data_IF_079401559828
#
_entry.id   IF_079401559828
#
_cell.length_a   1.000
_cell.length_b   1.000
_cell.length_c   1.000
_cell.angle_alpha   90.00
_cell.angle_beta   90.00
_cell.angle_gamma   90.00
#
_symmetry.space_group_name_H-M   'P 1'
#
loop_
_entity.id
_entity.type
_entity.pdbx_description
1 polymer ?
#
# COMPACT_ATOMS: atom_id res chain seq x y z
N UNK A 1 13.51 -14.29 -1.11
CA UNK A 1 12.58 -14.83 -1.97
C UNK A 1 11.18 -14.75 -1.46
N UNK A 2 10.06 -14.52 -2.41
CA UNK A 2 8.79 -14.66 -2.11
C UNK A 2 8.95 -16.26 -2.50
N UNK A 3 8.40 -17.02 -1.55
CA UNK A 3 8.33 -18.78 -1.74
C UNK A 3 7.26 -18.92 -2.43
N UNK A 4 7.46 -19.64 -3.09
CA UNK A 4 6.26 -20.56 -3.87
C UNK A 4 5.33 -20.65 -2.50
N UNK A 5 5.39 -21.19 -1.14
CA UNK A 5 4.94 -21.66 0.28
C UNK A 5 3.74 -20.77 0.63
N UNK A 6 3.66 -19.54 0.45
CA UNK A 6 2.85 -18.43 1.14
C UNK A 6 2.52 -17.30 0.18
N UNK A 7 1.58 -17.25 -0.91
CA UNK A 7 1.37 -16.38 -1.18
C UNK A 7 0.40 -15.15 -0.85
N UNK A 8 0.85 -14.25 -1.17
CA UNK A 8 -0.12 -12.71 -0.97
C UNK A 8 -1.49 -12.84 -0.78
N UNK A 9 -2.17 -12.61 -0.28
CA UNK A 9 -3.38 -12.68 -0.23
C UNK A 9 -4.12 -11.77 -0.77
N UNK A 10 -3.97 -10.86 -1.51
CA UNK A 10 -4.29 -10.29 -3.03
C UNK A 10 -4.00 -10.69 -4.13
N UNK A 11 -4.73 -10.95 -5.21
CA UNK A 11 -4.84 -11.14 -6.59
C UNK A 11 -4.50 -9.62 -7.22
N UNK A 12 -5.42 -8.22 -6.65
CA UNK A 12 -4.76 -7.38 -6.65
C UNK A 12 -3.47 -6.76 -7.72
N UNK A 13 -2.03 -7.46 -6.78
CA UNK A 13 -0.95 -7.08 -7.57
C UNK A 13 -0.31 -8.37 -7.92
N UNK A 14 -0.75 -9.49 -7.87
CA UNK A 14 0.05 -11.22 -8.28
C UNK A 14 0.60 -11.32 -9.64
N UNK A 15 2.29 -11.19 -8.94
CA UNK A 15 2.60 -11.29 -10.30
C UNK A 15 4.59 -12.30 -9.75
N UNK A 16 4.06 -13.29 -10.01
CA UNK A 16 5.02 -14.50 -9.18
C UNK A 16 6.51 -14.28 -10.23
N UNK A 17 6.49 -13.81 -11.26
CA UNK A 17 7.79 -13.04 -12.21
C UNK A 17 7.69 -11.84 -12.63
N UNK A 18 8.14 -10.90 -11.87
CA UNK A 18 8.29 -9.16 -12.62
C UNK A 18 9.89 -8.24 -12.15
N UNK A 19 9.87 -8.44 -12.98
CA UNK A 19 11.15 -7.62 -13.01
C UNK A 19 11.77 -5.53 -12.30
N UNK A 20 10.25 -5.28 -11.88
CA UNK A 20 10.02 -3.91 -11.98
C UNK A 20 10.91 -3.12 -12.91
N UNK A 21 9.82 -1.44 -12.87
CA UNK A 21 10.44 -0.82 -13.67
C UNK A 21 11.62 0.52 -12.75
N UNK A 22 11.02 0.75 -11.52
CA UNK A 22 11.79 1.31 -10.91
C UNK A 22 13.21 1.25 -10.50
N UNK A 23 13.24 1.69 -9.54
CA UNK A 23 15.16 1.64 -8.94
C UNK A 23 15.17 1.82 -7.66
N UNK A 24 16.29 1.42 -6.84
CA UNK A 24 16.02 0.82 -5.76
C UNK A 24 17.14 2.13 -5.37
N UNK A 25 16.56 2.82 -4.16
CA UNK A 25 17.68 3.66 -3.25
C UNK A 25 17.72 3.89 -2.05
N UNK A 26 18.26 3.98 -1.66
CA UNK A 26 18.79 4.46 0.10
C UNK A 26 18.05 5.60 0.28
N UNK A 27 17.39 5.77 1.23
CA UNK A 27 16.98 7.34 2.13
C UNK A 27 17.18 6.93 3.06
N UNK A 28 18.23 7.90 3.69
CA UNK A 28 18.36 7.59 5.21
C UNK A 28 18.82 6.24 5.57
N UNK A 29 18.43 6.24 6.59
CA UNK A 29 18.33 4.37 7.26
C UNK A 29 17.53 3.80 6.01
N UNK A 30 16.89 3.74 5.68
CA UNK A 30 15.58 3.02 4.83
C UNK A 30 15.93 2.45 3.71
N UNK A 31 15.67 1.47 3.12
CA UNK A 31 15.88 1.35 1.42
C UNK A 31 14.82 1.31 0.98
N UNK A 32 14.46 1.89 0.08
CA UNK A 32 13.06 2.22 -1.20
C UNK A 32 13.33 1.49 -2.26
N UNK A 33 11.89 1.47 -3.35
CA UNK A 33 12.31 1.34 -4.47
C UNK A 33 11.11 2.23 -4.87
N UNK A 34 11.45 2.89 -5.69
CA UNK A 34 11.09 4.48 -6.14
C UNK A 34 10.75 4.04 -8.15
N UNK A 35 9.38 4.45 -8.62
CA UNK A 35 9.12 4.18 -9.85
C UNK A 35 8.75 5.70 -10.25
N UNK A 36 9.68 6.48 -10.70
CA UNK A 36 9.25 7.96 -11.22
C UNK A 36 8.52 7.37 -12.33
N UNK A 37 6.81 8.57 -12.14
CA UNK A 37 5.76 8.70 -13.38
C UNK A 37 6.82 9.15 -14.82
N UNK A 38 6.54 8.80 -16.12
CA UNK A 38 6.69 9.35 -16.68
C UNK A 38 6.38 10.70 -16.92
N UNK A 39 5.04 11.42 -16.20
CA UNK A 39 4.09 12.46 -16.05
C UNK A 39 4.99 13.57 -14.65
N UNK A 40 5.32 14.34 -14.99
CA UNK A 40 5.53 15.23 -13.72
C UNK A 40 4.02 16.02 -13.62
N UNK A 41 3.14 15.24 -12.82
CA UNK A 41 2.19 15.18 -11.95
C UNK A 41 2.08 16.18 -11.19
N UNK A 42 3.45 16.38 -10.13
CA UNK A 42 3.41 16.39 -8.60
C UNK A 42 2.84 15.82 -7.57
N UNK A 43 2.08 14.55 -8.37
CA UNK A 43 1.13 13.15 -7.49
C UNK A 43 2.51 12.42 -7.11
N UNK A 44 2.65 12.35 -5.84
CA UNK A 44 3.66 10.93 -5.40
C UNK A 44 2.12 10.02 -4.63
N UNK A 45 2.57 9.11 -4.36
CA UNK A 45 1.70 7.93 -3.60
C UNK A 45 3.42 6.37 -2.96
N UNK A 46 2.72 6.73 -1.52
CA UNK A 46 3.67 5.88 -0.44
C UNK A 46 3.11 4.52 -0.78
N UNK A 47 4.06 3.66 -1.21
CA UNK A 47 2.91 2.05 -1.12
C UNK A 47 3.46 1.37 -0.35
N UNK A 48 2.79 0.77 0.38
CA UNK A 48 3.29 -0.38 1.79
C UNK A 48 2.66 -1.48 1.17
N UNK A 49 3.98 -2.56 1.58
CA UNK A 49 4.12 -3.71 1.54
C UNK A 49 3.07 -4.41 2.23
N UNK A 50 2.88 -6.00 2.37
CA UNK A 50 2.67 -7.23 3.08
C UNK A 50 3.77 -7.82 3.83
N UNK A 51 3.53 -8.40 4.77
CA UNK A 51 4.61 -8.98 5.95
C UNK A 51 5.37 -9.42 5.39
N UNK A 52 5.55 -9.96 3.78
CA UNK A 52 6.28 -10.59 3.42
C UNK A 52 7.95 -9.81 3.06
N UNK A 53 7.13 -8.56 2.30
CA UNK A 53 8.40 -7.84 2.68
C UNK A 53 8.28 -6.60 1.14
N UNK A 54 8.95 -5.86 0.92
CA UNK A 54 8.91 -4.64 0.04
C UNK A 54 9.88 -5.15 -1.50
N UNK A 55 10.52 -6.36 -1.50
CA UNK A 55 11.05 -6.97 -2.14
C UNK A 55 9.94 -7.80 -2.96
N UNK A 56 8.51 -8.26 -2.55
CA UNK A 56 7.59 -8.74 -3.38
C UNK A 56 6.95 -8.26 -4.54
N UNK A 57 7.43 -9.09 -5.66
CA UNK A 57 6.99 -8.82 -6.93
C UNK A 57 5.52 -7.69 -7.05
N UNK A 58 4.47 -8.42 -6.26
CA UNK A 58 3.30 -8.03 -6.17
C UNK A 58 3.19 -6.25 -5.75
N UNK A 59 4.01 -6.12 -4.74
CA UNK A 59 3.75 -4.47 -4.16
C UNK A 59 4.51 -3.59 -5.61
N UNK A 60 5.77 -4.35 -5.88
CA UNK A 60 6.46 -3.42 -7.05
C UNK A 60 5.53 -3.63 -7.95
N UNK A 61 5.12 -4.41 -8.37
CA UNK A 61 3.44 -4.18 -9.82
C UNK A 61 2.73 -3.29 -9.45
N UNK A 62 2.20 -3.30 -8.57
CA UNK A 62 1.63 -2.17 -8.18
C UNK A 62 1.72 -0.89 -7.70
N UNK A 63 2.99 -0.48 -7.39
CA UNK A 63 3.79 0.68 -7.43
C UNK A 63 4.43 0.86 -8.81
N UNK A 64 4.26 -0.12 -10.00
CA UNK A 64 4.43 0.81 -11.06
C UNK A 64 3.32 0.75 -11.96
N UNK A 65 1.86 -0.44 -11.74
CA UNK A 65 1.01 0.37 -12.34
C UNK A 65 0.49 1.62 -11.81
N UNK A 66 0.83 2.27 -10.15
CA UNK A 66 0.10 3.78 -9.98
C UNK A 66 1.17 4.26 -10.71
N UNK A 67 2.32 4.22 -10.86
CA UNK A 67 3.25 5.23 -11.90
C UNK A 67 3.22 5.50 -12.98
N UNK A 68 2.50 3.85 -13.78
CA UNK A 68 1.98 4.72 -15.39
C UNK A 68 1.08 5.28 -15.24
N UNK A 69 0.18 5.00 -14.19
CA UNK A 69 -0.81 6.46 -14.30
C UNK A 69 -0.82 7.71 -13.32
N UNK A 70 0.66 8.35 -14.08
CA UNK A 70 1.02 9.26 -13.50
C UNK A 70 1.45 9.79 -12.40
N UNK A 71 1.46 8.72 -11.48
CA UNK A 71 1.60 9.17 -9.83
C UNK A 71 3.36 8.60 -9.25
N UNK A 72 4.04 9.25 -8.88
CA UNK A 72 5.77 9.02 -8.65
C UNK A 72 5.30 8.06 -7.14
N UNK A 73 5.76 7.03 -7.42
CA UNK A 73 5.71 5.66 -5.82
C UNK A 73 6.99 5.69 -5.63
N UNK A 74 6.79 5.12 -4.20
CA UNK A 74 7.97 4.73 -3.19
C UNK A 74 7.46 3.94 -2.84
N UNK A 75 8.02 2.96 -2.50
CA UNK A 75 7.81 1.36 -1.47
C UNK A 75 8.87 1.60 -0.60
N UNK A 76 8.93 1.86 0.67
CA UNK A 76 9.97 2.01 2.10
C UNK A 76 9.81 0.66 2.48
N UNK A 77 11.36 0.37 2.51
CA UNK A 77 11.21 -0.97 3.51
C UNK A 77 11.28 -0.73 5.17
N UNK A 78 9.97 -0.48 5.71
CA UNK A 78 9.40 -0.22 7.29
C UNK A 78 10.05 -1.20 8.14
N UNK A 79 9.96 -2.30 7.70
CA UNK A 79 10.83 -3.28 8.66
C UNK A 79 12.09 -3.66 8.69
N UNK A 80 13.37 -2.31 8.16
CA UNK A 80 14.26 -2.58 8.22
C UNK A 80 15.20 -3.60 8.58
N UNK A 81 15.28 -4.84 7.73
CA UNK A 81 15.43 -6.43 7.82
C UNK A 81 14.58 -7.05 9.49
N UNK A 82 13.83 -6.73 9.86
CA UNK A 82 13.06 -7.22 10.91
C UNK A 82 11.71 -8.32 10.50
N UNK A 83 12.03 -8.52 11.32
CA UNK A 83 10.13 -9.73 11.03
C UNK A 83 8.76 -9.05 11.20
N UNK A 84 7.92 -8.76 10.61
CA UNK A 84 6.95 -7.80 10.94
C UNK A 84 5.40 -8.43 11.79
N UNK A 85 5.81 -9.87 11.75
CA UNK A 85 5.00 -10.74 12.59
C UNK A 85 5.17 -10.80 13.43
N UNK A 86 6.42 -10.25 14.04
CA UNK A 86 7.31 -10.30 15.67
C UNK A 86 6.09 -9.01 16.37
N UNK A 87 5.88 -9.89 17.32
CA UNK A 87 4.83 -8.80 18.37
C UNK A 87 5.94 -7.60 18.80
N UNK A 88 6.96 -8.06 18.73
CA UNK A 88 8.06 -6.99 19.63
C UNK A 88 8.94 -5.87 17.79
N UNK A 89 7.68 -6.27 17.09
CA UNK A 89 8.17 -5.15 16.22
C UNK A 89 8.02 -3.60 16.30
N UNK A 90 9.27 -2.99 16.96
CA UNK A 90 9.07 -1.54 17.27
C UNK A 90 8.60 -0.19 16.43
N UNK A 91 7.44 -0.51 16.64
CA UNK A 91 6.55 0.68 15.96
C UNK A 91 7.33 2.02 16.18
N UNK A 92 7.85 2.51 17.03
CA UNK A 92 8.27 3.46 17.58
C UNK A 92 9.26 3.91 16.08
N UNK A 93 10.03 2.99 15.47
CA UNK A 93 10.94 3.90 14.48
C UNK A 93 9.98 4.50 13.39
N UNK A 94 8.75 3.93 13.18
CA UNK A 94 7.58 4.10 12.10
C UNK A 94 7.70 5.77 11.56
N UNK A 95 7.11 6.63 12.75
CA UNK A 95 7.08 7.87 12.29
C UNK A 95 7.90 8.55 11.78
N UNK A 96 9.29 8.00 12.58
CA UNK A 96 10.59 8.27 11.73
C UNK A 96 10.47 8.13 10.39
N UNK A 97 10.65 6.89 10.22
CA UNK A 97 10.31 6.28 8.46
C UNK A 97 9.19 6.91 7.56
N UNK A 98 8.15 7.42 8.13
CA UNK A 98 7.45 8.00 7.33
C UNK A 98 7.37 9.65 7.13
N UNK A 99 7.98 10.16 7.96
CA UNK A 99 8.87 11.59 7.64
C UNK A 99 10.22 11.89 7.21
N UNK A 100 10.61 10.88 6.37
CA UNK A 100 12.02 10.18 5.81
C UNK A 100 11.21 10.29 4.45
N UNK A 101 10.37 9.88 4.47
CA UNK A 101 9.84 9.53 3.40
C UNK A 101 9.05 10.46 2.72
N UNK A 102 8.22 10.79 3.37
CA UNK A 102 7.73 12.38 3.00
C UNK A 102 8.55 13.53 2.71
N UNK A 103 9.85 13.41 3.58
CA UNK A 103 10.72 14.35 2.94
C UNK A 103 11.85 14.42 1.92
N UNK A 104 11.58 12.91 1.18
CA UNK A 104 12.37 12.99 0.08
C UNK A 104 10.95 13.08 -1.00
N UNK A 105 10.31 12.44 -0.74
CA UNK A 105 8.88 12.62 -2.06
C UNK A 105 8.84 14.33 -2.36
N UNK A 106 9.05 15.00 -1.35
CA UNK A 106 8.80 16.86 -1.13
C UNK A 106 9.93 17.54 -1.89
N UNK A 107 11.09 16.81 -1.72
CA UNK A 107 12.21 17.95 -1.75
C UNK A 107 12.71 17.00 -3.15
N UNK A 108 13.26 15.76 -3.06
CA UNK A 108 13.77 14.74 -4.49
C UNK A 108 12.60 14.82 -5.77
N UNK A 109 11.66 14.02 -5.71
CA UNK A 109 10.84 14.42 -6.02
C UNK A 109 9.49 15.25 -6.48
N UNK A 110 10.07 16.46 -6.01
CA UNK A 110 9.18 17.69 -6.19
C UNK A 110 7.40 17.51 -6.00
N UNK A 111 6.82 16.53 -5.17
CA UNK A 111 5.64 15.69 -4.76
C UNK A 111 4.95 17.16 -4.03
N UNK A 112 3.80 17.80 -4.76
CA UNK A 112 2.86 18.54 -4.15
C UNK A 112 1.51 17.91 -3.80
N UNK A 113 1.61 16.69 -4.07
CA UNK A 113 0.16 15.86 -3.27
C UNK A 113 0.78 14.48 -3.55
N UNK A 114 0.74 13.45 -2.39
CA UNK A 114 0.73 12.36 -1.55
C UNK A 114 -0.66 11.73 -1.06
N UNK A 115 -0.44 10.63 -1.64
CA UNK A 115 -1.59 9.81 -1.38
C UNK A 115 -0.62 8.18 -0.79
N UNK A 116 -1.32 7.59 0.26
CA UNK A 116 -0.32 6.15 0.60
C UNK A 116 -1.80 4.61 0.50
N UNK A 117 -0.98 3.72 -0.51
CA UNK A 117 -1.92 2.69 -0.80
C UNK A 117 -0.92 1.54 -0.10
N UNK A 118 -1.63 0.55 0.93
CA UNK A 118 -1.23 -0.80 1.49
C UNK A 118 -2.05 -1.15 1.30
N UNK A 119 -1.16 -2.87 1.94
CA UNK A 119 -1.44 -4.43 1.19
C UNK A 119 -1.45 -5.07 2.53
N UNK A 120 -2.62 -5.58 3.49
CA UNK A 120 -2.15 -6.50 4.91
C UNK A 120 -1.95 -5.47 5.50
N UNK A 121 -0.70 -5.83 6.36
CA UNK A 121 0.44 -5.03 7.53
C UNK A 121 0.18 -3.72 7.18
N UNK A 122 0.67 -3.14 5.54
CA UNK A 122 0.40 -2.44 5.29
C UNK A 122 -1.06 -1.27 5.36
N UNK A 123 -2.29 -1.84 5.11
CA UNK A 123 -3.35 -1.39 5.59
C UNK A 123 -3.72 -0.97 6.96
N UNK A 124 -2.67 -1.27 7.84
CA UNK A 124 -2.48 -0.80 9.20
C UNK A 124 -1.89 0.44 9.03
N UNK A 125 -0.42 0.17 8.99
CA UNK A 125 0.24 1.70 8.13
C UNK A 125 -1.19 2.59 7.39
N UNK A 126 -1.30 2.31 6.41
CA UNK A 126 -2.65 3.63 5.83
C UNK A 126 -3.07 3.99 7.13
N UNK A 127 -3.68 3.29 7.72
CA UNK A 127 -4.82 3.87 8.80
C UNK A 127 -4.39 4.71 10.04
N UNK A 128 -3.03 3.85 10.47
CA UNK A 128 -2.18 5.07 11.20
C UNK A 128 -1.51 6.64 10.09
N UNK A 129 -1.12 6.43 9.28
CA UNK A 129 -0.68 7.23 8.67
C UNK A 129 -2.10 8.42 8.01
N UNK A 130 -2.65 7.96 7.59
CA UNK A 130 -4.00 8.79 7.48
C UNK A 130 -4.89 9.38 8.95
N UNK A 131 -4.60 8.58 10.15
CA UNK A 131 -5.04 9.50 11.61
C UNK A 131 -3.97 10.55 11.80
N UNK A 132 -2.35 10.32 11.25
CA UNK A 132 -1.58 11.13 12.29
C UNK A 132 -1.15 12.43 10.91
N UNK A 133 -1.04 12.12 9.49
CA UNK A 133 -0.59 12.75 9.01
C UNK A 133 -1.34 13.87 8.14
N UNK A 134 -1.79 15.00 8.26
CA UNK A 134 -2.93 15.53 7.65
C UNK A 134 -1.86 16.11 6.00
N UNK A 135 -1.15 15.83 5.97
CA UNK A 135 -0.51 16.19 4.53
C UNK A 135 -0.76 14.93 3.64
N UNK A 136 -0.41 13.86 3.97
CA UNK A 136 -1.42 12.42 3.45
C UNK A 136 -2.40 12.67 2.95
N UNK A 137 -3.10 12.88 0.95
CA UNK A 137 -4.37 13.36 1.13
C UNK A 137 -5.33 12.52 0.75
N UNK A 138 -4.93 10.87 0.04
CA UNK A 138 -5.62 9.77 0.21
C UNK A 138 -5.32 8.67 0.89
N UNK A 139 -5.80 7.56 1.27
CA UNK A 139 -5.44 6.57 1.30
C UNK A 139 -5.97 5.70 0.97
N UNK A 140 -5.73 4.35 0.93
CA UNK A 140 -6.15 3.35 0.28
C UNK A 140 -5.71 1.83 0.93
N UNK A 141 -6.60 1.26 1.79
CA UNK A 141 -6.37 -0.10 2.65
C UNK A 141 -6.44 -1.22 2.26
N UNK A 142 -6.07 -2.17 1.78
CA UNK A 142 -6.30 -3.42 0.83
C UNK A 142 -6.10 -4.49 2.26
N UNK A 143 -6.98 -4.70 2.38
CA UNK A 143 -7.31 -6.34 3.47
C UNK A 143 -6.58 -6.02 5.23
N UNK A 144 -6.45 -4.36 5.20
CA UNK A 144 -5.63 -3.65 6.41
C UNK A 144 -6.94 -4.45 7.71
N UNK A 145 -6.25 -4.93 8.61
CA UNK A 145 -7.03 -5.45 9.88
C UNK A 145 -7.07 -4.17 10.54
N UNK A 146 -7.98 -3.28 10.99
CA UNK A 146 -8.25 -2.13 11.78
C UNK A 146 -9.13 -2.79 12.88
N UNK A 147 -7.94 -2.61 13.86
CA UNK A 147 -9.28 -3.18 15.57
C UNK A 147 -9.78 -1.92 15.71
N UNK A 148 -10.88 -2.27 16.05
CA UNK A 148 -12.02 -0.96 16.87
C UNK A 148 -11.37 -0.57 17.82
N UNK A 149 -11.07 0.88 17.86
CA UNK A 149 -11.13 1.65 18.85
C UNK A 149 -10.99 3.24 18.05
N UNK A 150 -11.02 4.11 19.41
CA UNK A 150 -11.93 5.33 19.41
C UNK A 150 -10.93 6.00 18.12
N UNK A 151 -9.74 5.61 18.05
CA UNK A 151 -9.07 6.56 16.51
C UNK A 151 -9.34 5.98 15.86
N UNK A 152 -10.64 4.92 15.14
CA UNK A 152 -10.22 4.22 13.95
C UNK A 152 -11.72 5.54 12.96
N UNK A 153 -12.32 6.42 13.73
CA UNK A 153 -12.99 7.54 12.64
C UNK A 153 -12.35 8.69 12.70
N UNK A 154 -10.86 8.59 13.44
CA UNK A 154 -10.28 9.86 13.03
C UNK A 154 -9.34 10.12 12.01
N UNK A 155 -10.11 9.90 11.05
CA UNK A 155 -9.01 9.93 9.73
C UNK A 155 -9.32 11.26 9.10
N UNK A 156 -7.73 12.04 8.74
CA UNK A 156 -7.98 13.66 8.32
C UNK A 156 -7.93 13.93 7.22
N UNK A 157 -8.06 12.34 6.22
CA UNK A 157 -8.91 12.76 4.52
C UNK A 157 -9.18 11.38 4.15
N UNK A 158 -9.81 11.55 2.89
CA UNK A 158 -10.48 10.58 2.62
C UNK A 158 -9.57 9.26 2.23
N UNK A 159 -10.46 8.02 3.26
CA UNK A 159 -9.28 6.51 2.84
C UNK A 159 -10.62 5.86 2.19
N UNK A 160 -10.12 4.89 1.37
CA UNK A 160 -10.40 3.44 0.69
C UNK A 160 -10.36 2.72 1.70
N UNK A 161 -11.28 1.33 1.80
CA UNK A 161 -10.97 0.26 2.53
C UNK A 161 -11.52 -0.90 1.63
N UNK A 162 -10.90 -1.73 1.36
CA UNK A 162 -11.14 -2.89 -0.04
C UNK A 162 -10.61 -4.06 1.12
N UNK A 163 -11.39 -4.99 1.25
CA UNK A 163 -11.86 -6.43 2.23
C UNK A 163 -12.05 -7.67 0.81
N UNK A 164 -12.38 -8.80 1.59
CA UNK A 164 -12.24 -10.01 0.60
C UNK A 164 -13.39 -10.63 1.05
N UNK A 165 -14.49 -10.46 0.02
CA UNK A 165 -15.86 -11.40 0.16
C UNK A 165 -15.85 -12.40 1.34
N UNK A 166 -14.85 -13.56 0.92
CA UNK A 166 -14.67 -14.88 1.78
C UNK A 166 -13.83 -15.01 2.35
N UNK A 167 -13.24 -13.98 3.63
CA UNK A 167 -12.31 -13.55 4.14
C UNK A 167 -12.55 -14.99 5.58
N UNK A 168 -11.95 -15.84 5.67
CA UNK A 168 -11.84 -16.20 7.01
C UNK A 168 -11.27 -15.86 8.42
N UNK A 169 -9.95 -14.61 7.75
CA UNK A 169 -9.22 -14.06 9.05
C UNK A 169 -9.69 -13.19 8.86
N UNK A 170 -10.30 -12.08 8.40
CA UNK A 170 -10.87 -10.80 8.30
C UNK A 170 -12.68 -10.69 7.84
N UNK A 171 -13.30 -11.10 8.53
CA UNK A 171 -15.09 -11.08 7.88
C UNK A 171 -15.65 -9.85 7.92
N UNK A 172 -15.80 -10.09 6.76
CA UNK A 172 -16.50 -8.33 6.76
C UNK A 172 -17.68 -8.02 7.66
N UNK A 173 -18.39 -9.05 8.35
CA UNK A 173 -19.25 -8.50 9.83
C UNK A 173 -18.38 -7.99 11.08
N UNK A 174 -17.09 -7.65 10.55
CA UNK A 174 -16.07 -6.93 11.32
C UNK A 174 -15.79 -6.02 11.15
N UNK A 175 -15.94 -5.59 10.22
CA UNK A 175 -15.62 -4.16 9.28
C UNK A 175 -16.75 -3.25 9.10
N UNK A 176 -16.43 -2.10 9.36
CA UNK A 176 -17.45 -1.08 9.24
C UNK A 176 -17.69 -0.18 8.02
N UNK A 177 -16.95 -0.46 7.08
CA UNK A 177 -16.78 0.19 5.55
C UNK A 177 -15.68 -0.51 4.93
N UNK A 178 -16.07 -0.32 3.40
CA UNK A 178 -15.11 -1.04 2.28
C UNK A 178 -16.05 -1.13 0.86
N UNK A 179 -15.08 -1.74 0.28
CA UNK A 179 -15.47 -2.38 -1.28
C UNK A 179 -15.12 -3.90 -0.94
N UNK A 180 -15.64 -4.85 -1.49
CA UNK A 180 -15.48 -6.44 -1.81
C UNK A 180 -14.60 -6.74 -2.69
N UNK A 181 -13.88 -7.89 -2.38
CA UNK A 181 -13.66 -8.90 -3.31
C UNK A 181 -12.68 -10.24 -3.52
N UNK A 182 -12.59 -10.76 -4.21
CA UNK A 182 -12.35 -12.49 -3.53
C UNK A 182 -11.03 -12.66 -2.66
N UNK A 183 -10.77 -13.42 -2.44
CA UNK A 183 -9.52 -13.55 -2.08
C UNK A 183 -8.71 -14.66 -3.23
N UNK A 184 -7.79 -14.27 -3.20
CA UNK A 184 -6.66 -14.90 -4.26
C UNK A 184 -6.77 -16.40 -4.04
N UNK A 185 -6.95 -17.30 -3.04
CA UNK A 185 -7.00 -18.66 -3.12
C UNK A 185 -8.47 -19.42 -3.35
N UNK A 186 -9.78 -18.33 -3.81
CA UNK A 186 -10.98 -18.31 -4.02
C UNK A 186 -11.13 -17.80 -5.26
N UNK A 187 -10.13 -17.16 -6.03
CA UNK A 187 -10.22 -16.51 -7.59
C UNK A 187 -10.11 -17.65 -8.46
N UNK A 188 -10.89 -17.27 -9.76
CA UNK A 188 -11.08 -17.98 -11.23
C UNK A 188 -10.76 -17.45 -11.68
N UNK A 189 -10.12 -17.70 -12.76
CA UNK A 189 -10.02 -17.32 -14.35
C UNK A 189 -11.15 -16.26 -14.92
N UNK A 190 -12.14 -16.29 -14.35
CA UNK A 190 -13.62 -15.93 -14.63
C UNK A 190 -13.95 -14.06 -13.18
N UNK A 191 -12.97 -13.85 -12.30
CA UNK A 191 -13.08 -12.85 -11.79
C UNK A 191 -11.66 -11.98 -11.96
N UNK A 192 -11.61 -12.24 -13.36
CA UNK A 192 -10.00 -11.45 -13.69
C UNK A 192 -10.68 -9.94 -13.89
N UNK A 193 -11.87 -9.95 -14.04
CA UNK A 193 -12.76 -8.30 -14.68
C UNK A 193 -12.41 -7.71 -13.11
N UNK A 194 -13.26 -8.58 -12.55
CA UNK A 194 -12.87 -7.77 -11.26
C UNK A 194 -12.10 -7.38 -10.01
N UNK A 195 -10.97 -8.31 -10.30
CA UNK A 195 -9.89 -7.62 -10.14
C UNK A 195 -8.94 -6.42 -10.70
N UNK A 196 -9.05 -6.22 -11.94
CA UNK A 196 -8.70 -5.28 -13.29
C UNK A 196 -10.20 -3.97 -12.40
N UNK A 197 -11.06 -3.96 -12.42
CA UNK A 197 -11.92 -3.19 -11.34
C UNK A 197 -11.35 -3.01 -10.42
N UNK A 198 -10.80 -3.38 -9.36
CA UNK A 198 -10.32 -3.28 -8.15
C UNK A 198 -9.57 -2.28 -8.73
N UNK A 199 -7.98 -2.99 -9.22
CA UNK A 199 -7.07 -1.63 -9.29
C UNK A 199 -7.89 -0.38 -10.35
N UNK A 200 -8.51 -0.47 -11.04
CA UNK A 200 -8.67 1.25 -11.84
C UNK A 200 -9.81 1.73 -10.42
N UNK A 201 -10.65 1.37 -9.71
CA UNK A 201 -11.36 2.28 -8.32
C UNK A 201 -10.26 2.38 -7.80
N UNK A 202 -8.79 1.63 -7.08
CA UNK A 202 -7.73 1.94 -6.69
C UNK A 202 -7.30 3.43 -7.20
N UNK A 203 -6.48 3.36 -9.13
CA UNK A 203 -6.54 4.37 -9.46
C UNK A 203 -7.43 5.87 -9.71
N UNK A 204 -8.59 5.47 -9.77
CA UNK A 204 -9.73 6.66 -9.88
C UNK A 204 -9.62 7.34 -8.28
N UNK A 205 -9.77 6.43 -7.48
CA UNK A 205 -9.70 7.16 -5.53
C UNK A 205 -8.54 7.91 -5.37
N UNK A 206 -7.34 7.66 -6.15
CA UNK A 206 -6.17 8.56 -6.20
C UNK A 206 -6.16 10.18 -6.83
N UNK A 207 -6.90 9.79 -8.27
CA UNK A 207 -6.76 10.34 -9.06
C UNK A 207 -7.62 11.64 -8.72
N UNK A 208 -9.03 11.20 -7.67
CA UNK A 208 -9.81 11.81 -7.04
C UNK A 208 -9.49 13.21 -6.32
N UNK A 209 -8.31 12.54 -4.85
CA UNK A 209 -8.57 12.81 -4.03
C UNK A 209 -6.63 13.50 -4.24
N UNK A 210 -6.39 13.28 -4.99
CA UNK A 210 -4.91 13.72 -5.13
C UNK A 210 -4.28 13.83 -6.84
#
# INVERSE_FOLDING_TARGET
MANEANPCPSDIGDKIEYGGMGQEVQIEHIKTYVTRSSMDTGKAVIVVQDIFGWQMPNTRYMADVIAGNGHTTIVPEFFVGEEPWDPAWDKSTFPEQVDAVLRYLKRQCHAQKIGIVGFCWGGIAVHHVMTTYPEVKAGVSVYGIIKESEDVYNLKNPTLFIFAENDAVIPLESQSHGFVHRKREDCSPADKPFIEEVRRNLIEWLDKYI
#
